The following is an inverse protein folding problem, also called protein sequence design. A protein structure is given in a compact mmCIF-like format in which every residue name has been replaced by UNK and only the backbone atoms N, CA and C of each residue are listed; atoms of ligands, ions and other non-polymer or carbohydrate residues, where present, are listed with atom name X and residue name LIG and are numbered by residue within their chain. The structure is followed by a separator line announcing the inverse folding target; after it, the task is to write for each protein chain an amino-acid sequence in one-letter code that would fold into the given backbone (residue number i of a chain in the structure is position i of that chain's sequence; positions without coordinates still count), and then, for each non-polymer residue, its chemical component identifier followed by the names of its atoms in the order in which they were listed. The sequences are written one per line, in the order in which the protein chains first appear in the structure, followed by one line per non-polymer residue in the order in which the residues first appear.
data_IF_113821802981
#
_entry.id   IF_113821802981
#
_cell.length_a   1.000
_cell.length_b   1.000
_cell.length_c   1.000
_cell.angle_alpha   90.00
_cell.angle_beta   90.00
_cell.angle_gamma   90.00
#
_symmetry.space_group_name_H-M   'P 1'
#
loop_
_entity.id
_entity.type
_entity.pdbx_description
1 polymer ?
#
# COMPACT_ATOMS: atom_id res chain seq x y z
N UNK A 1 13.63 10.35 19.68
CA UNK A 1 13.98 11.88 19.08
C UNK A 1 15.08 12.18 19.75
N UNK A 2 16.60 11.99 19.03
CA UNK A 2 17.88 12.00 19.53
C UNK A 2 18.00 13.57 19.77
N UNK A 3 18.67 14.51 20.69
CA UNK A 3 18.35 15.74 21.34
C UNK A 3 19.10 16.55 20.04
N UNK A 4 20.17 15.69 19.17
CA UNK A 4 20.98 16.33 18.29
C UNK A 4 20.47 16.45 17.06
N UNK A 5 19.55 16.05 16.26
CA UNK A 5 18.90 16.03 15.22
C UNK A 5 18.17 17.52 14.68
N UNK A 6 18.61 18.18 16.34
CA UNK A 6 17.27 19.86 15.81
C UNK A 6 18.87 20.50 15.44
N UNK A 7 20.04 19.96 15.75
CA UNK A 7 21.20 21.21 15.88
C UNK A 7 21.62 21.06 13.97
N UNK A 8 21.46 19.98 13.44
CA UNK A 8 22.21 19.93 12.22
C UNK A 8 20.94 20.32 11.06
N UNK A 9 21.12 21.10 10.05
CA UNK A 9 20.10 21.30 9.58
C UNK A 9 20.02 19.99 8.31
N UNK A 10 18.51 19.58 8.46
CA UNK A 10 18.35 18.65 7.40
C UNK A 10 17.74 18.82 6.18
N UNK A 11 18.12 18.05 4.88
CA UNK A 11 18.08 18.83 3.47
C UNK A 11 16.59 17.90 3.30
N UNK A 12 16.23 18.21 2.21
CA UNK A 12 14.78 17.76 1.64
C UNK A 12 15.45 16.52 1.20
N UNK A 13 14.99 15.16 1.08
CA UNK A 13 15.62 14.51 0.18
C UNK A 13 15.04 14.45 -1.46
N UNK A 14 14.25 15.07 -1.75
CA UNK A 14 14.07 15.20 -3.01
C UNK A 14 15.02 16.54 -3.90
N UNK A 15 14.65 18.03 -3.24
CA UNK A 15 15.26 18.83 -3.87
C UNK A 15 16.47 19.30 -3.14
N UNK A 16 17.05 18.75 -1.65
CA UNK A 16 18.44 18.53 -1.34
C UNK A 16 18.22 20.82 -0.28
N UNK A 17 17.58 21.14 -0.55
CA UNK A 17 17.04 22.67 0.03
C UNK A 17 16.83 22.31 1.56
N UNK A 18 17.22 23.06 2.62
CA UNK A 18 17.08 22.93 3.74
C UNK A 18 15.86 22.88 3.85
N UNK A 19 15.21 21.91 4.99
CA UNK A 19 14.06 21.73 5.57
C UNK A 19 14.47 20.70 7.19
N UNK A 20 13.34 21.26 8.02
CA UNK A 20 12.44 20.62 8.64
C UNK A 20 11.94 19.45 8.45
N UNK A 21 11.34 18.79 7.61
CA UNK A 21 11.27 17.24 7.43
C UNK A 21 12.02 16.61 6.24
N UNK A 22 11.79 15.78 6.39
CA UNK A 22 12.61 14.48 5.38
C UNK A 22 12.48 14.71 3.87
N UNK A 23 11.19 15.43 3.53
CA UNK A 23 10.42 15.85 2.28
C UNK A 23 9.86 16.95 2.47
N UNK A 24 10.47 18.40 1.70
CA UNK A 24 9.72 19.69 1.99
C UNK A 24 8.12 19.58 1.74
N UNK A 25 7.37 20.60 2.01
CA UNK A 25 6.26 21.11 1.60
C UNK A 25 5.90 21.26 0.00
N UNK A 26 7.28 21.73 -0.40
CA UNK A 26 6.73 21.78 -1.89
C UNK A 26 7.20 21.13 -2.65
N UNK A 27 7.71 20.35 -2.49
CA UNK A 27 8.04 18.49 -2.67
C UNK A 27 6.85 17.54 -2.45
N UNK A 28 6.40 18.17 -1.74
CA UNK A 28 5.25 17.32 -1.61
C UNK A 28 4.28 17.33 -1.85
N UNK A 29 4.02 18.82 -2.66
CA UNK A 29 2.50 19.56 -2.98
C UNK A 29 2.70 18.88 -4.96
N UNK A 30 4.06 19.30 -5.53
CA UNK A 30 4.95 18.42 -6.44
C UNK A 30 4.68 17.42 -6.75
N UNK A 31 4.06 16.33 -5.75
CA UNK A 31 4.36 14.82 -6.10
C UNK A 31 2.71 14.95 -7.14
N UNK A 32 3.08 13.53 -8.32
CA UNK A 32 2.05 13.33 -8.93
C UNK A 32 0.79 12.37 -8.51
N UNK A 33 0.41 13.47 -8.14
CA UNK A 33 -1.23 12.89 -7.12
C UNK A 33 -2.31 12.03 -8.31
N UNK A 34 -3.22 10.67 -7.71
CA UNK A 34 -3.60 10.10 -8.40
C UNK A 34 -5.20 11.21 -8.44
N UNK A 35 -5.09 11.40 -9.73
CA UNK A 35 -6.47 12.69 -9.52
C UNK A 35 -7.87 11.93 -10.03
N UNK A 36 -7.55 11.27 -11.16
CA UNK A 36 -8.77 10.28 -11.76
C UNK A 36 -8.48 9.06 -12.20
N UNK A 37 -9.41 7.98 -11.63
CA UNK A 37 -8.80 6.90 -12.02
C UNK A 37 -10.52 5.85 -11.80
N UNK A 38 -9.61 4.76 -12.43
CA UNK A 38 -10.45 3.38 -12.35
C UNK A 38 -11.19 3.27 -10.80
N UNK A 39 -12.54 3.15 -10.60
CA UNK A 39 -12.82 3.06 -9.02
C UNK A 39 -12.51 1.46 -8.61
N UNK A 40 -12.35 1.08 -9.36
CA UNK A 40 -12.14 -0.31 -9.18
C UNK A 40 -10.19 -0.89 -8.59
N UNK A 41 -9.48 -0.30 -9.70
CA UNK A 41 -8.32 -1.03 -9.90
C UNK A 41 -7.11 0.17 -9.46
N UNK A 42 -7.61 1.25 -9.54
CA UNK A 42 -6.60 2.58 -9.18
C UNK A 42 -6.01 3.54 -10.60
N UNK A 43 -6.21 2.42 -11.81
CA UNK A 43 -5.20 3.12 -12.82
C UNK A 43 -6.01 4.17 -13.26
N UNK A 44 -5.19 5.48 -14.00
CA UNK A 44 -5.36 6.70 -14.17
C UNK A 44 -6.25 5.99 -15.40
N UNK A 45 -7.82 7.11 -15.65
CA UNK A 45 -8.46 7.21 -16.62
C UNK A 45 -8.40 8.21 -16.75
N UNK A 46 -9.24 8.94 -18.15
CA UNK A 46 -9.80 10.40 -18.30
C UNK A 46 -10.90 10.47 -17.25
N UNK A 47 -11.94 9.60 -17.25
CA UNK A 47 -13.28 9.97 -16.17
C UNK A 47 -12.83 8.76 -15.21
N UNK A 48 -13.98 9.10 -14.04
CA UNK A 48 -14.15 7.65 -12.89
C UNK A 48 -14.46 7.01 -13.15
N UNK A 49 -14.26 5.71 -13.93
CA UNK A 49 -15.17 5.15 -14.73
C UNK A 49 -14.85 3.58 -14.39
N UNK A 50 -15.13 2.70 -14.73
CA UNK A 50 -14.46 1.71 -14.92
C UNK A 50 -13.36 1.36 -15.88
N UNK A 51 -11.81 0.90 -16.28
CA UNK A 51 -10.94 0.88 -17.18
C UNK A 51 -11.57 0.06 -17.87
N UNK A 52 -11.06 -0.56 -19.65
CA UNK A 52 -11.21 -1.35 -20.08
C UNK A 52 -11.29 -2.88 -19.96
N UNK A 53 -9.90 -2.89 -19.43
CA UNK A 53 -9.67 -4.35 -18.17
C UNK A 53 -10.70 -4.35 -17.37
N UNK A 54 -10.63 -3.59 -16.14
CA UNK A 54 -12.26 -4.19 -15.02
C UNK A 54 -13.69 -4.42 -15.69
N UNK A 55 -13.77 -4.19 -17.02
CA UNK A 55 -14.88 -3.97 -17.15
C UNK A 55 -14.86 -5.63 -17.59
N UNK A 56 -13.84 -6.00 -18.72
CA UNK A 56 -14.03 -7.56 -18.94
C UNK A 56 -13.54 -8.40 -18.24
N UNK A 57 -12.24 -8.10 -17.35
CA UNK A 57 -12.04 -8.96 -16.02
C UNK A 57 -11.70 -8.17 -14.77
N UNK A 58 -13.07 -8.10 -13.76
CA UNK A 58 -12.68 -7.46 -12.82
C UNK A 58 -12.15 -7.97 -11.80
N UNK A 59 -11.04 -7.34 -11.10
CA UNK A 59 -10.49 -8.00 -9.89
C UNK A 59 -11.96 -8.19 -8.57
N UNK A 60 -11.29 -9.28 -7.90
CA UNK A 60 -12.53 -9.65 -6.40
C UNK A 60 -12.79 -8.41 -5.59
N UNK A 61 -11.77 -7.77 -5.45
CA UNK A 61 -11.80 -6.41 -4.35
C UNK A 61 -12.91 -5.41 -5.22
N UNK A 62 -13.19 -4.75 -4.11
CA UNK A 62 -14.67 -3.71 -4.74
C UNK A 62 -13.98 -2.30 -5.05
N UNK A 63 -13.13 -2.02 -4.32
CA UNK A 63 -12.40 -0.65 -4.83
C UNK A 63 -10.95 -0.60 -4.17
N UNK A 64 -10.52 0.56 -4.94
CA UNK A 64 -9.36 0.95 -4.70
C UNK A 64 -9.07 2.50 -4.55
N UNK A 65 -7.85 3.04 -3.69
CA UNK A 65 -8.18 4.09 -3.53
C UNK A 65 -5.96 4.39 -3.55
N UNK A 66 -5.47 5.25 -4.48
CA UNK A 66 -4.25 4.95 -4.65
C UNK A 66 -3.96 6.72 -4.68
N UNK A 67 -3.32 7.29 -3.71
CA UNK A 67 -2.93 8.47 -3.69
C UNK A 67 -1.78 9.25 -4.89
N UNK A 68 -0.99 8.46 -4.96
CA UNK A 68 0.13 8.33 -5.92
C UNK A 68 0.08 7.73 -7.04
N UNK A 69 0.44 8.39 -8.28
CA UNK A 69 0.85 7.64 -9.31
C UNK A 69 2.27 6.85 -9.19
N UNK A 70 2.76 6.00 -9.48
CA UNK A 70 4.04 5.35 -9.33
C UNK A 70 5.41 5.95 -10.63
N UNK A 71 5.67 7.30 -10.97
CA UNK A 71 6.27 7.96 -11.22
C UNK A 71 7.42 8.30 -10.42
N UNK A 72 8.72 8.68 -10.84
CA UNK A 72 9.18 10.12 -10.16
C UNK A 72 8.69 10.76 -9.99
N UNK A 73 8.96 11.67 -8.46
CA UNK A 73 10.10 10.91 -7.71
C UNK A 73 9.52 10.39 -6.79
N UNK A 74 8.20 9.80 -6.76
CA UNK A 74 7.63 8.72 -5.25
C UNK A 74 8.40 7.43 -5.97
N UNK A 75 8.81 6.92 -7.08
CA UNK A 75 9.28 5.59 -6.83
C UNK A 75 10.86 5.97 -6.18
N UNK A 76 11.75 6.79 -6.22
CA UNK A 76 12.65 7.16 -5.21
C UNK A 76 12.66 6.99 -3.86
N UNK A 77 11.38 7.85 -3.55
CA UNK A 77 10.47 7.71 -1.87
C UNK A 77 10.63 6.54 -1.60
N UNK A 78 9.46 5.37 -2.33
CA UNK A 78 9.36 3.98 -2.37
C UNK A 78 10.90 2.84 -2.40
N UNK A 79 12.06 3.24 -3.03
CA UNK A 79 12.78 2.90 -3.31
C UNK A 79 13.92 2.60 -1.47
N UNK A 80 13.86 4.19 -0.84
CA UNK A 80 14.69 4.47 -0.24
C UNK A 80 13.59 3.60 0.96
N UNK A 81 12.35 3.64 0.92
CA UNK A 81 11.80 3.14 2.16
C UNK A 81 11.83 1.65 2.00
N UNK A 82 11.84 0.89 0.87
CA UNK A 82 12.01 -0.10 0.54
C UNK A 82 13.73 -1.03 1.03
N UNK A 83 14.34 -0.49 0.44
CA UNK A 83 16.48 -0.83 0.08
C UNK A 83 17.19 -0.16 1.24
N UNK A 84 16.98 0.84 1.57
CA UNK A 84 17.91 1.66 2.15
C UNK A 84 17.47 2.01 3.70
N UNK A 85 16.81 1.26 3.98
CA UNK A 85 15.92 1.04 5.75
C UNK A 85 15.89 2.64 6.09
N UNK A 86 15.40 3.59 5.26
CA UNK A 86 15.13 4.84 5.43
C UNK A 86 13.24 4.90 6.02
N UNK A 87 13.04 4.71 7.14
CA UNK A 87 12.12 5.06 8.10
C UNK A 87 11.42 6.22 8.07
N UNK A 88 12.30 7.50 7.64
CA UNK A 88 11.88 8.79 7.58
C UNK A 88 10.72 8.89 6.23
N UNK A 89 11.18 7.94 5.34
CA UNK A 89 10.40 8.00 4.08
C UNK A 89 8.92 7.06 4.22
N UNK A 90 9.00 6.01 5.08
CA UNK A 90 7.65 4.80 5.94
C UNK A 90 6.71 6.06 6.33
N UNK A 91 7.50 7.36 7.00
CA UNK A 91 6.70 8.50 7.60
C UNK A 91 5.77 8.95 7.21
N UNK A 92 7.11 10.10 5.99
CA UNK A 92 6.08 10.68 4.90
C UNK A 92 5.09 9.92 4.23
N UNK A 93 5.55 8.78 3.51
CA UNK A 93 4.41 8.05 2.51
C UNK A 93 2.94 8.29 3.49
N UNK A 94 3.09 7.99 4.52
CA UNK A 94 2.14 7.32 5.62
C UNK A 94 1.11 8.57 6.09
N UNK A 95 1.98 9.44 5.92
CA UNK A 95 1.42 11.03 6.35
C UNK A 95 1.33 11.27 5.31
N UNK A 96 1.59 11.17 3.65
CA UNK A 96 1.09 11.86 2.68
C UNK A 96 -0.47 10.74 2.24
N UNK A 97 -0.57 9.61 2.67
CA UNK A 97 -1.80 8.85 2.54
C UNK A 97 -2.66 9.13 3.87
N UNK A 98 -2.29 9.61 4.73
CA UNK A 98 -3.66 10.51 5.59
C UNK A 98 -4.11 11.63 5.39
N UNK A 99 -3.48 12.12 4.99
CA UNK A 99 -4.11 13.51 4.58
C UNK A 99 -4.58 13.52 3.53
N UNK A 100 -4.35 12.88 2.43
CA UNK A 100 -5.10 12.21 0.86
C UNK A 100 -6.82 11.98 1.57
N UNK A 101 -6.22 11.10 2.61
CA UNK A 101 -7.62 10.44 2.92
C UNK A 101 -8.79 11.31 3.57
N UNK A 102 -8.14 12.12 4.49
CA UNK A 102 -8.60 12.85 5.50
C UNK A 102 -9.29 13.91 4.10
N UNK A 103 -8.94 14.47 3.01
CA UNK A 103 -9.28 15.20 1.75
C UNK A 103 -10.44 14.80 0.81
N UNK A 104 -10.47 13.30 1.02
CA UNK A 104 -11.23 12.55 0.17
C UNK A 104 -11.46 11.38 0.76
N UNK A 105 -11.98 11.24 2.21
CA UNK A 105 -12.50 10.12 2.59
C UNK A 105 -12.89 8.48 1.84
N UNK A 106 -12.56 7.36 1.89
CA UNK A 106 -12.86 6.44 1.53
C UNK A 106 -14.10 5.78 2.25
N UNK A 107 -14.94 4.76 2.38
CA UNK A 107 -15.56 4.35 2.53
C UNK A 107 -14.97 3.75 3.69
N UNK A 108 -15.02 3.89 5.38
CA UNK A 108 -14.25 3.11 6.35
C UNK A 108 -14.49 1.44 6.30
N UNK A 109 -13.40 1.02 6.56
CA UNK A 109 -13.50 -0.94 6.69
C UNK A 109 -13.91 -0.83 8.02
N UNK A 110 -14.09 -2.18 8.89
CA UNK A 110 -14.18 -2.68 10.02
C UNK A 110 -12.52 -3.21 10.95
N UNK A 111 -11.60 -2.94 9.54
CA UNK A 111 -10.55 -3.54 10.12
C UNK A 111 -9.18 -2.85 9.03
N UNK A 112 -8.04 -2.18 9.18
CA UNK A 112 -7.01 -2.25 8.33
C UNK A 112 -6.27 -3.46 8.48
N UNK A 113 -5.89 -4.18 6.82
CA UNK A 113 -4.99 -5.55 7.03
C UNK A 113 -4.01 -4.97 6.15
N UNK A 114 -2.23 -5.00 6.44
CA UNK A 114 -1.06 -4.98 5.87
C UNK A 114 -1.63 -6.70 5.03
N UNK A 115 -0.89 -5.84 3.28
CA UNK A 115 -0.25 -7.38 2.38
C UNK A 115 0.93 -8.03 3.48
N UNK A 116 0.91 -9.31 3.65
CA UNK A 116 1.45 -10.13 4.45
C UNK A 116 3.10 -10.53 3.82
N UNK A 117 4.15 -9.97 4.08
CA UNK A 117 5.23 -10.34 3.70
C UNK A 117 5.56 -12.00 3.95
N UNK A 118 6.45 -12.77 3.46
CA UNK A 118 6.77 -14.10 3.48
C UNK A 118 8.15 -14.19 4.43
N UNK A 119 7.75 -14.78 5.69
CA UNK A 119 8.88 -14.55 6.88
C UNK A 119 10.80 -14.54 6.21
N UNK A 120 11.13 -15.08 5.58
CA UNK A 120 12.32 -14.95 4.63
C UNK A 120 12.56 -13.78 4.29
N UNK A 121 11.27 -12.86 3.72
CA UNK A 121 11.63 -11.64 3.27
C UNK A 121 11.35 -10.41 4.41
N UNK A 122 10.83 -10.82 5.35
CA UNK A 122 10.37 -10.44 6.17
C UNK A 122 11.92 -9.76 7.51
N UNK A 123 13.02 -11.24 7.34
CA UNK A 123 14.38 -11.29 7.95
C UNK A 123 15.03 -10.92 7.36
N UNK A 124 15.26 -11.24 5.92
CA UNK A 124 16.14 -9.68 5.01
C UNK A 124 16.12 -8.22 4.91
N UNK A 125 14.53 -7.82 4.89
CA UNK A 125 14.34 -6.60 5.24
C UNK A 125 14.54 -6.04 6.43
N UNK A 126 13.89 -6.64 7.74
CA UNK A 126 13.72 -6.00 9.03
C UNK A 126 12.83 -6.02 9.24
N UNK A 127 11.80 -5.68 8.24
CA UNK A 127 10.23 -5.04 8.55
C UNK A 127 9.39 -5.40 7.09
N UNK A 128 7.82 -4.99 7.63
CA UNK A 128 6.85 -4.49 6.14
C UNK A 128 6.53 -3.49 6.19
N UNK A 129 6.78 -2.76 5.32
CA UNK A 129 6.51 -1.71 4.38
C UNK A 129 5.02 -1.27 5.15
N UNK A 130 3.79 -2.16 4.36
CA UNK A 130 2.77 -2.09 4.37
C UNK A 130 2.19 -2.59 5.67
N UNK A 131 2.60 -2.86 6.63
CA UNK A 131 2.59 -3.08 8.34
C UNK A 131 2.67 -1.33 8.79
N UNK A 132 3.68 -0.84 8.42
CA UNK A 132 4.16 0.38 8.92
C UNK A 132 2.93 1.79 8.63
N UNK A 133 2.77 1.68 7.54
CA UNK A 133 1.45 2.26 6.61
C UNK A 133 0.06 1.68 7.32
N UNK A 134 -0.51 0.94 7.77
CA UNK A 134 -1.52 0.20 8.02
C UNK A 134 -1.18 0.34 9.54
N UNK A 135 -0.47 0.45 10.41
CA UNK A 135 0.00 0.38 11.65
C UNK A 135 -0.64 2.42 12.13
N UNK A 136 -0.05 3.22 11.26
CA UNK A 136 -0.41 4.86 11.35
C UNK A 136 -1.69 4.82 10.52
N UNK A 137 -2.04 4.62 9.65
CA UNK A 137 -3.26 4.33 9.32
C UNK A 137 -4.54 4.38 10.57
N UNK A 138 -4.09 2.94 10.66
CA UNK A 138 -5.12 2.19 12.06
C UNK A 138 -5.24 3.31 13.36
N UNK A 139 -4.12 3.88 13.21
CA UNK A 139 -4.27 5.04 14.73
C UNK A 139 -4.95 6.36 14.17
N UNK A 140 -4.56 7.12 13.34
CA UNK A 140 -5.14 7.91 13.20
C UNK A 140 -6.84 7.72 12.34
N UNK A 141 -7.12 6.91 11.97
CA UNK A 141 -8.88 6.59 11.78
C UNK A 141 -9.45 5.87 12.66
N UNK A 142 -8.64 5.97 13.49
CA UNK A 142 -9.01 5.04 14.98
C UNK A 142 -9.81 3.58 14.72
N UNK A 143 -8.91 2.48 13.60
CA UNK A 143 -9.47 1.80 13.14
C UNK A 143 -8.86 0.58 13.67
N UNK A 144 -9.08 -0.55 13.85
CA UNK A 144 -8.46 -2.19 14.05
C UNK A 144 -7.51 -2.17 13.20
N UNK A 145 -6.38 -3.05 13.68
CA UNK A 145 -4.92 -3.56 12.59
C UNK A 145 -5.12 -4.86 12.99
N UNK A 146 -5.89 -5.76 11.74
CA UNK A 146 -4.99 -7.18 12.23
C UNK A 146 -4.10 -7.51 10.82
N UNK A 147 -3.10 -7.60 11.68
CA UNK A 147 -1.94 -8.22 10.93
C UNK A 147 -1.30 -9.73 10.58
N UNK A 148 -2.39 -10.40 11.81
CA UNK A 148 -2.06 -11.47 11.98
C UNK A 148 -2.82 -13.13 11.20
N UNK A 149 -4.26 -12.63 10.71
CA UNK A 149 -4.89 -13.50 10.32
C UNK A 149 -4.97 -14.10 9.34
N UNK A 150 -4.09 -12.96 8.14
CA UNK A 150 -3.54 -13.41 7.29
C UNK A 150 -2.22 -13.45 6.74
N UNK A 151 -1.87 -14.78 6.78
CA UNK A 151 0.04 -14.81 6.15
C UNK A 151 -0.01 -15.02 4.87
N UNK A 152 1.75 -15.65 4.87
CA UNK A 152 2.00 -15.45 3.33
C UNK A 152 2.53 -16.66 3.42
N UNK A 153 2.11 -17.85 3.21
CA UNK A 153 2.80 -19.10 3.39
C UNK A 153 3.38 -19.93 2.47
N UNK A 154 3.49 -19.14 0.96
CA UNK A 154 4.60 -19.58 0.14
C UNK A 154 5.84 -18.42 -0.31
N UNK A 155 6.84 -18.74 0.12
CA UNK A 155 7.98 -17.89 -0.29
C UNK A 155 8.50 -18.32 -1.80
N UNK A 156 7.96 -17.00 -2.71
CA UNK A 156 7.71 -16.83 -3.70
C UNK A 156 8.37 -15.76 -4.49
N UNK A 157 8.90 -16.09 -5.99
CA UNK A 157 9.86 -14.46 -6.45
C UNK A 157 9.12 -13.47 -6.43
N UNK A 158 9.74 -12.46 -6.05
CA UNK A 158 9.72 -10.60 -5.87
C UNK A 158 9.11 -10.34 -7.08
N UNK A 159 7.30 -9.54 -7.10
CA UNK A 159 7.33 -9.93 -8.25
C UNK A 159 7.47 -8.62 -9.20
N UNK A 160 8.18 -8.06 -8.63
CA UNK A 160 9.26 -6.81 -9.57
C UNK A 160 10.28 -7.54 -10.80
N UNK A 161 11.00 -8.81 -10.02
CA UNK A 161 11.78 -9.44 -11.06
C UNK A 161 10.86 -10.54 -11.87
N UNK A 162 9.45 -10.89 -12.23
CA UNK A 162 9.11 -11.26 -12.68
C UNK A 162 8.21 -10.66 -14.35
N UNK A 163 8.67 -10.85 -15.31
CA UNK A 163 8.05 -10.01 -16.52
C UNK A 163 6.87 -10.38 -17.22
N UNK A 164 6.27 -11.21 -16.92
CA UNK A 164 5.30 -11.39 -17.33
C UNK A 164 3.78 -11.05 -16.33
N UNK A 165 3.05 -11.03 -16.93
CA UNK A 165 1.20 -10.84 -15.86
C UNK A 165 1.08 -12.57 -15.70
N UNK A 166 1.06 -13.35 -16.38
CA UNK A 166 1.25 -15.03 -16.07
C UNK A 166 2.20 -15.32 -15.05
N UNK A 167 3.07 -15.08 -15.34
CA UNK A 167 3.94 -15.51 -14.00
C UNK A 167 3.93 -14.50 -13.14
N UNK A 168 3.42 -13.71 -12.87
CA UNK A 168 3.36 -12.91 -11.31
C UNK A 168 2.02 -13.48 -11.22
N UNK A 169 0.62 -13.92 -11.54
CA UNK A 169 0.04 -14.67 -11.23
C UNK A 169 -0.19 -15.94 -10.63
N UNK A 170 0.77 -16.94 -11.27
CA UNK A 170 0.96 -18.08 -11.38
C UNK A 170 2.08 -18.13 -9.84
N UNK A 171 2.67 -16.96 -9.67
CA UNK A 171 4.20 -17.12 -8.56
C UNK A 171 3.02 -16.60 -7.12
N UNK A 172 1.87 -15.98 -7.34
CA UNK A 172 1.23 -16.16 -5.81
C UNK A 172 0.00 -16.98 -5.96
N UNK A 173 -0.56 -17.66 -6.57
CA UNK A 173 -1.73 -18.78 -6.48
C UNK A 173 -1.12 -19.49 -5.35
N UNK A 174 -1.90 -19.68 -4.06
CA UNK A 174 -2.17 -20.34 -3.37
C UNK A 174 -0.85 -19.93 -2.34
N UNK A 175 -0.22 -18.91 -2.34
CA UNK A 175 0.76 -18.14 -1.62
C UNK A 175 0.35 -17.32 -0.31
N UNK A 176 -0.91 -17.66 -0.12
CA UNK A 176 -1.66 -16.72 1.23
C UNK A 176 -2.93 -17.72 2.19
N UNK A 177 -2.71 -17.35 3.17
CA UNK A 177 -3.31 -18.30 3.84
C UNK A 177 -4.71 -17.46 5.22
N UNK A 178 -5.96 -17.00 4.97
CA UNK A 178 -6.46 -16.83 6.14
C UNK A 178 -7.21 -17.66 7.23
N UNK A 179 -6.92 -17.17 8.51
CA UNK A 179 -7.55 -17.85 9.78
C UNK A 179 -8.56 -16.62 10.42
N UNK A 180 -9.62 -16.75 10.01
CA UNK A 180 -10.86 -15.53 10.02
C UNK A 180 -10.50 -15.52 11.37
N UNK A 181 -11.15 -14.02 12.50
CA UNK A 181 -10.87 -14.49 13.79
C UNK A 181 -12.63 -14.49 13.86
N UNK A 182 -13.13 -14.73 15.02
CA UNK A 182 -14.48 -14.68 15.72
C UNK A 182 -14.59 -13.51 16.70
N UNK A 183 -15.70 -12.84 16.43
CA UNK A 183 -16.63 -12.86 14.53
C UNK A 183 -15.55 -12.44 13.39
N UNK A 184 -15.41 -12.92 12.10
CA UNK A 184 -15.02 -13.04 11.03
C UNK A 184 -15.49 -11.49 10.65
N UNK A 185 -14.53 -10.06 10.22
CA UNK A 185 -14.39 -9.04 9.61
C UNK A 185 -15.37 -9.30 8.28
N UNK A 186 -16.56 -8.55 8.47
CA UNK A 186 -17.13 -8.26 7.25
C UNK A 186 -16.49 -7.10 5.65
N UNK A 187 -15.54 -6.24 6.41
CA UNK A 187 -15.36 -5.43 5.86
C UNK A 187 -13.96 -5.02 5.69
N UNK A 188 -12.86 -5.57 5.10
CA UNK A 188 -10.95 -5.51 5.39
C UNK A 188 -10.98 -4.27 4.01
N UNK A 189 -10.02 -3.34 4.84
CA UNK A 189 -9.14 -2.70 3.62
C UNK A 189 -8.04 -3.35 3.31
N UNK A 190 -6.85 -3.87 2.77
CA UNK A 190 -6.00 -3.91 2.37
C UNK A 190 -5.03 -3.13 2.25
N UNK A 191 -4.10 -2.94 3.07
CA UNK A 191 -2.95 -1.66 2.87
C UNK A 191 -1.55 -2.31 2.51
N UNK A 192 -1.02 -1.66 1.13
CA UNK A 192 -0.19 -2.10 0.45
C UNK A 192 0.84 -0.72 0.21
N UNK A 193 1.86 -0.57 0.13
CA UNK A 193 2.72 0.32 -0.75
C UNK A 193 2.25 0.57 -2.08
N UNK A 194 2.92 -0.35 -3.24
CA UNK A 194 2.67 0.16 -4.12
C UNK A 194 2.09 -1.20 -5.00
N UNK A 195 0.84 -1.05 -5.14
CA UNK A 195 -0.12 -1.57 -6.58
C UNK A 195 -0.02 -1.75 -7.69
N UNK A 196 1.20 -2.45 -8.23
CA UNK A 196 1.49 -2.96 -9.78
C UNK A 196 0.59 -3.61 -10.61
N UNK A 197 -0.05 -5.35 -10.72
CA UNK A 197 0.00 -5.82 -11.20
C UNK A 197 -1.79 -6.05 -10.57
N UNK A 198 -1.86 -5.56 -9.46
CA UNK A 198 -2.86 -6.31 -8.53
C UNK A 198 -2.94 -8.15 -8.38
N UNK A 199 -1.67 -9.01 -8.57
CA UNK A 199 -1.87 -10.60 -8.67
C UNK A 199 -2.17 -10.46 -7.06
N UNK A 200 -0.76 -10.38 -6.41
CA UNK A 200 -1.22 -10.27 -5.11
C UNK A 200 -2.11 -9.88 -4.25
N UNK A 201 -2.96 -8.70 -4.23
CA UNK A 201 -4.31 -8.12 -3.73
C UNK A 201 -5.39 -9.29 -4.39
N UNK A 202 -5.52 -9.28 -5.20
CA UNK A 202 -6.63 -10.01 -5.90
C UNK A 202 -6.33 -12.10 -5.09
N UNK A 203 -5.39 -11.99 -4.76
CA UNK A 203 -5.03 -13.70 -3.98
C UNK A 203 -4.98 -13.53 -3.25
N UNK A 204 -4.63 -12.22 -1.99
CA UNK A 204 -5.01 -12.15 -0.97
C UNK A 204 -6.56 -11.95 -0.41
N UNK A 205 -7.58 -11.25 -1.69
CA UNK A 205 -9.08 -11.23 -1.73
C UNK A 205 -9.88 -12.62 -2.03
N UNK A 206 -9.06 -13.33 -2.63
CA UNK A 206 -9.72 -14.57 -2.54
C UNK A 206 -9.21 -15.52 -1.19
N UNK A 207 -8.61 -15.39 -0.69
CA UNK A 207 -8.65 -16.33 0.77
C UNK A 207 -9.54 -15.29 1.80
N UNK A 208 -9.81 -13.94 1.60
CA UNK A 208 -10.34 -13.56 2.75
C UNK A 208 -11.91 -13.65 2.16
N UNK A 209 -12.30 -13.63 0.99
CA UNK A 209 -14.04 -14.41 0.71
C UNK A 209 -13.97 -15.35 0.83
N UNK A 210 -13.32 -16.47 0.66
CA UNK A 210 -13.56 -17.48 1.10
C UNK A 210 -13.60 -17.96 2.19
N UNK A 211 -13.01 -16.84 3.35
CA UNK A 211 -12.91 -16.85 4.87
C UNK A 211 -14.22 -16.04 5.39
N UNK A 212 -15.06 -15.91 4.75
CA UNK A 212 -16.38 -14.97 5.04
C UNK A 212 -16.47 -13.62 4.92
N UNK A 213 -15.23 -13.11 4.60
CA UNK A 213 -15.39 -11.23 4.49
C UNK A 213 -16.31 -11.26 3.35
N UNK A 214 -16.80 -10.09 3.45
CA UNK A 214 -17.91 -9.89 1.96
C UNK A 214 -17.66 -9.14 1.51
N UNK A 215 -16.32 -7.70 2.15
CA UNK A 215 -16.05 -6.82 0.96
C UNK A 215 -14.48 -6.54 1.46
N UNK A 216 -14.32 -6.35 0.01
CA UNK A 216 -12.50 -5.87 0.52
C UNK A 216 -11.71 -5.02 -0.61
N UNK A 217 -11.43 -3.75 0.25
CA UNK A 217 -10.90 -2.96 -0.70
C UNK A 217 -9.25 -2.76 -0.40
N UNK A 218 -8.87 -1.76 -1.35
CA UNK A 218 -8.03 -1.68 -1.64
C UNK A 218 -7.02 -0.23 -1.25
N UNK A 219 -6.42 0.26 -0.52
CA UNK A 219 -5.64 1.60 0.10
C UNK A 219 -3.79 1.42 0.14
N UNK A 220 -3.89 2.10 -1.36
CA UNK A 220 -2.65 2.06 -1.25
C UNK A 220 -1.56 3.46 -1.63
N UNK A 221 -0.46 3.28 -1.38
CA UNK A 221 0.32 4.66 -1.59
C UNK A 221 0.64 5.18 -3.11
N UNK A 222 1.08 4.07 -3.74
CA UNK A 222 1.25 4.24 -5.15
C UNK A 222 0.86 3.68 -5.90
N UNK A 223 -0.15 3.78 -7.29
CA UNK A 223 -0.23 2.99 -8.54
C UNK A 223 0.65 3.18 -9.32
N UNK A 224 1.40 2.06 -10.07
CA UNK A 224 1.90 1.43 -11.57
C UNK A 224 0.96 1.26 -12.44
#
# INVERSE_FOLDING_TARGET
MRFLDWLLPQHCYLCAKSSLSAVCSDCIQALPYQQVACPRCGRATRHARLCTHCRHQPPLFKHTRAVLRYLAPVDQLIHAAKYQHDFRMLAVLADIMQQHFEQNPPPLPEVLMPVPLHPVRQWGRGYNQSYILAQKLAQHFNLPLDYRSCCRVKNTEQQARLRSREARHSNVYEAFAYFPPYPAWQHVALIDDVFSTGSTLNEITRVLLAGGVRRVDIWCCARR
#
